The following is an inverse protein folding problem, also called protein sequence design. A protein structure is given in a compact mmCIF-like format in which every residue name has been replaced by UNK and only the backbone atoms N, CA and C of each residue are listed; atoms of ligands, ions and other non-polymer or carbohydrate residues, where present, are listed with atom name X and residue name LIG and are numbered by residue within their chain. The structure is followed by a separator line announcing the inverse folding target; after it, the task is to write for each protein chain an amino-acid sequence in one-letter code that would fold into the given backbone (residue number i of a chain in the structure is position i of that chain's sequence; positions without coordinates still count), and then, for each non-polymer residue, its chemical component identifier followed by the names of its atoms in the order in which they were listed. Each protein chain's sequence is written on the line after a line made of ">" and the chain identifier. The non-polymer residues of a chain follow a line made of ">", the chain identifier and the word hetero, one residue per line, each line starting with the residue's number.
data_IF_092464241363
#
_entry.id   IF_092464241363
#
_cell.length_a   1.000
_cell.length_b   1.000
_cell.length_c   1.000
_cell.angle_alpha   90.00
_cell.angle_beta   90.00
_cell.angle_gamma   90.00
#
_symmetry.space_group_name_H-M   'P 1'
#
loop_
_entity.id
_entity.type
_entity.pdbx_description
1 polymer ?
#
# COMPACT_ATOMS: atom_id res chain seq x y z
N UNK A 1 -33.51 -33.53 -63.15
CA UNK A 1 -33.87 -32.53 -61.99
C UNK A 1 -33.84 -32.92 -60.29
N UNK A 2 -33.11 -34.20 -60.07
CA UNK A 2 -33.17 -34.98 -58.80
C UNK A 2 -32.51 -35.17 -58.30
N UNK A 3 -30.82 -34.89 -58.75
CA UNK A 3 -29.82 -34.54 -57.81
C UNK A 3 -29.35 -33.70 -57.33
N UNK A 4 -29.67 -32.53 -57.90
CA UNK A 4 -29.77 -31.87 -56.48
C UNK A 4 -30.31 -31.45 -55.10
N UNK A 5 -31.67 -31.35 -55.26
CA UNK A 5 -32.23 -31.29 -54.23
C UNK A 5 -31.90 -32.71 -53.14
N UNK A 6 -31.10 -33.59 -53.39
CA UNK A 6 -31.04 -34.78 -52.59
C UNK A 6 -29.61 -34.24 -51.43
N UNK A 7 -29.06 -33.17 -52.23
CA UNK A 7 -27.44 -32.55 -51.35
C UNK A 7 -28.00 -31.58 -50.38
N UNK A 8 -28.94 -30.58 -50.94
CA UNK A 8 -29.84 -29.85 -49.57
C UNK A 8 -30.47 -30.47 -48.56
N UNK A 9 -31.21 -31.55 -48.30
CA UNK A 9 -31.30 -32.60 -47.80
C UNK A 9 -30.50 -32.72 -46.56
N UNK A 10 -29.57 -33.66 -47.43
CA UNK A 10 -28.29 -34.07 -46.34
C UNK A 10 -27.53 -32.61 -45.68
N UNK A 11 -27.21 -31.93 -46.24
CA UNK A 11 -26.73 -30.47 -45.27
C UNK A 11 -27.61 -29.64 -44.17
N UNK A 12 -28.77 -29.58 -44.93
CA UNK A 12 -29.73 -29.52 -43.71
C UNK A 12 -30.05 -30.40 -42.04
N UNK A 13 -29.89 -31.68 -42.34
CA UNK A 13 -29.88 -32.67 -41.71
C UNK A 13 -28.18 -32.73 -40.65
N UNK A 14 -27.48 -32.55 -41.26
CA UNK A 14 -26.00 -31.86 -40.79
C UNK A 14 -26.07 -31.28 -39.91
N UNK A 15 -26.79 -30.02 -39.75
CA UNK A 15 -26.58 -28.64 -39.52
C UNK A 15 -27.36 -28.52 -37.98
N UNK A 16 -28.27 -28.98 -38.34
CA UNK A 16 -29.90 -29.42 -37.82
C UNK A 16 -30.10 -30.38 -36.84
N UNK A 17 -28.73 -31.60 -35.95
CA UNK A 17 -29.24 -31.99 -35.37
C UNK A 17 -29.69 -30.95 -33.86
N UNK A 18 -30.58 -31.57 -33.75
CA UNK A 18 -31.72 -31.51 -32.42
C UNK A 18 -31.14 -31.40 -31.25
N UNK A 19 -29.99 -31.27 -30.46
CA UNK A 19 -29.04 -31.77 -29.48
C UNK A 19 -28.25 -30.00 -29.10
N UNK A 20 -28.26 -28.91 -29.62
CA UNK A 20 -26.78 -28.16 -29.79
C UNK A 20 -27.26 -27.32 -28.08
N UNK A 21 -28.93 -26.97 -27.87
CA UNK A 21 -29.07 -26.61 -26.74
C UNK A 21 -28.53 -26.80 -25.17
N UNK A 22 -28.97 -27.99 -24.98
CA UNK A 22 -28.76 -28.81 -23.80
C UNK A 22 -26.73 -28.86 -23.48
N UNK A 23 -26.20 -28.85 -24.28
CA UNK A 23 -24.61 -28.58 -24.63
C UNK A 23 -24.17 -27.05 -24.05
N UNK A 24 -24.78 -26.56 -25.07
CA UNK A 24 -24.54 -25.18 -24.70
C UNK A 24 -25.12 -23.99 -23.22
N UNK A 25 -25.68 -24.75 -23.06
CA UNK A 25 -26.49 -24.81 -21.73
C UNK A 25 -25.56 -25.04 -20.30
N UNK A 26 -25.07 -26.10 -20.58
CA UNK A 26 -24.03 -26.70 -19.75
C UNK A 26 -22.64 -26.13 -19.52
N UNK A 27 -22.65 -25.28 -20.82
CA UNK A 27 -20.86 -24.81 -21.24
C UNK A 27 -20.90 -23.25 -20.57
N UNK A 28 -22.36 -22.79 -21.16
CA UNK A 28 -22.62 -21.93 -19.91
C UNK A 28 -22.50 -21.49 -18.82
N UNK A 29 -23.32 -22.86 -17.95
CA UNK A 29 -23.44 -23.05 -16.74
C UNK A 29 -21.59 -23.08 -16.09
N UNK A 30 -20.94 -23.85 -16.79
CA UNK A 30 -19.64 -24.01 -15.98
C UNK A 30 -19.05 -22.95 -16.26
N UNK A 31 -19.05 -22.24 -17.50
CA UNK A 31 -18.71 -20.75 -17.84
C UNK A 31 -18.95 -19.29 -16.47
N UNK A 32 -19.67 -19.89 -16.48
CA UNK A 32 -20.65 -18.40 -15.17
C UNK A 32 -20.09 -18.77 -13.81
N UNK A 33 -20.01 -20.64 -13.86
CA UNK A 33 -19.65 -20.74 -12.33
C UNK A 33 -18.08 -20.25 -12.10
N UNK A 34 -17.34 -20.97 -13.68
CA UNK A 34 -15.41 -20.16 -13.19
C UNK A 34 -15.59 -18.82 -13.38
N UNK A 35 -16.13 -18.00 -14.24
CA UNK A 35 -16.33 -16.81 -13.65
C UNK A 35 -16.88 -16.05 -12.27
N UNK A 36 -18.14 -16.41 -11.65
CA UNK A 36 -17.83 -16.32 -10.80
C UNK A 36 -17.14 -16.92 -9.36
N UNK A 37 -16.71 -17.86 -9.50
CA UNK A 37 -15.37 -18.45 -8.87
C UNK A 37 -14.18 -17.58 -9.02
N UNK A 38 -13.68 -16.99 -10.34
CA UNK A 38 -12.57 -16.00 -10.14
C UNK A 38 -12.75 -14.77 -9.43
N UNK A 39 -14.17 -14.12 -9.29
CA UNK A 39 -14.81 -13.04 -9.25
C UNK A 39 -14.81 -13.50 -7.43
N UNK A 40 -15.23 -14.02 -6.68
CA UNK A 40 -15.02 -14.51 -5.32
C UNK A 40 -13.63 -14.53 -4.88
N UNK A 41 -12.48 -14.58 -5.84
CA UNK A 41 -11.04 -14.58 -5.02
C UNK A 41 -10.60 -13.60 -4.51
N UNK A 42 -10.92 -12.48 -5.19
CA UNK A 42 -10.24 -10.83 -5.00
C UNK A 42 -10.80 -9.99 -4.49
N UNK A 43 -11.59 -10.31 -3.69
CA UNK A 43 -12.36 -9.10 -2.29
C UNK A 43 -11.92 -9.36 -1.10
N UNK A 44 -10.92 -9.75 -1.10
CA UNK A 44 -10.12 -9.88 0.51
C UNK A 44 -9.54 -8.39 0.73
N UNK A 45 -9.99 -7.22 1.39
CA UNK A 45 -9.53 -5.77 1.76
C UNK A 45 -7.97 -6.39 1.58
N UNK A 46 -7.03 -5.48 1.29
CA UNK A 46 -5.46 -5.41 1.66
C UNK A 46 -5.64 -4.32 2.64
N UNK A 47 -6.33 -3.71 3.48
CA UNK A 47 -6.43 -3.14 4.54
C UNK A 47 -6.88 -3.67 5.47
N UNK A 48 -6.43 -3.94 7.04
CA UNK A 48 -6.96 -4.36 8.17
C UNK A 48 -7.47 -2.97 8.96
N UNK A 49 -8.14 -3.20 9.33
CA UNK A 49 -9.75 -3.17 10.32
C UNK A 49 -9.20 -2.57 11.31
N UNK A 50 -8.96 -1.47 12.13
CA UNK A 50 -8.97 -1.34 13.13
C UNK A 50 -10.23 -1.39 14.11
N UNK A 51 -10.05 -2.39 14.82
CA UNK A 51 -10.76 -2.37 16.85
C UNK A 51 -10.68 -1.03 17.83
N UNK A 52 -11.53 -0.58 17.45
CA UNK A 52 -11.55 0.32 18.49
C UNK A 52 -11.14 1.78 17.94
N UNK A 53 -10.51 2.81 19.13
CA UNK A 53 -10.61 4.33 19.03
C UNK A 53 -9.18 3.99 19.29
N UNK A 54 -8.04 4.55 18.34
CA UNK A 54 -6.62 4.97 18.74
C UNK A 54 -6.55 6.19 19.76
N UNK A 55 -7.80 6.91 19.97
CA UNK A 55 -7.63 8.25 20.90
C UNK A 55 -7.69 7.57 22.24
N UNK A 56 -7.49 7.00 22.90
CA UNK A 56 -7.40 6.05 24.34
C UNK A 56 -5.72 5.85 24.55
N UNK A 57 -5.22 5.93 23.89
CA UNK A 57 -3.68 5.52 24.53
C UNK A 57 -2.96 6.42 25.07
N UNK A 58 -2.21 5.81 26.12
CA UNK A 58 -1.72 6.96 26.87
C UNK A 58 -0.22 7.66 26.71
N UNK A 59 0.48 7.02 25.50
CA UNK A 59 0.99 8.05 23.75
C UNK A 59 0.27 9.01 23.50
N UNK A 60 -0.80 9.08 23.25
CA UNK A 60 -0.82 10.29 22.64
C UNK A 60 -0.38 11.59 22.78
N UNK A 61 0.21 12.50 23.84
CA UNK A 61 1.14 13.42 23.94
C UNK A 61 2.51 13.19 22.84
N UNK A 62 2.90 11.75 22.64
CA UNK A 62 4.20 11.69 22.14
C UNK A 62 3.80 11.95 20.42
N UNK A 63 2.66 11.28 20.10
CA UNK A 63 2.60 10.90 18.51
C UNK A 63 1.36 12.15 18.13
N UNK A 64 0.95 12.78 19.05
CA UNK A 64 -0.05 13.93 18.55
C UNK A 64 -1.55 13.84 18.94
N UNK A 65 -2.06 14.55 19.07
CA UNK A 65 -4.00 14.78 19.60
C UNK A 65 -4.69 13.79 17.87
N UNK A 66 -4.39 14.06 16.74
CA UNK A 66 -4.27 13.58 15.53
C UNK A 66 -4.00 12.62 14.50
N UNK A 67 -3.15 11.66 15.60
CA UNK A 67 -1.79 11.02 15.04
C UNK A 67 -3.26 9.68 14.22
N UNK A 68 -2.46 9.05 13.44
CA UNK A 68 -3.16 7.70 12.81
C UNK A 68 -2.48 6.64 12.41
N UNK A 69 -3.25 5.69 12.58
CA UNK A 69 -2.60 3.93 12.36
C UNK A 69 -3.56 3.49 11.59
N UNK A 70 -2.41 2.74 10.72
CA UNK A 70 -3.26 1.73 9.38
C UNK A 70 -2.35 0.31 9.59
N UNK A 71 -2.68 -0.66 9.06
CA UNK A 71 -2.30 -2.15 8.59
C UNK A 71 -2.99 -2.54 7.63
N UNK A 72 -1.92 -3.12 6.67
CA UNK A 72 -2.09 -3.71 5.22
C UNK A 72 -1.41 -4.75 5.05
N UNK A 73 -2.29 -6.11 5.08
CA UNK A 73 -1.42 -7.22 4.48
C UNK A 73 -0.69 -6.96 2.84
N UNK A 74 0.10 -7.48 2.67
CA UNK A 74 1.54 -7.68 2.02
C UNK A 74 1.42 -8.45 0.99
N UNK A 75 1.03 -8.22 -0.61
CA UNK A 75 0.84 -9.49 -1.48
C UNK A 75 2.01 -9.28 -2.28
N UNK A 76 2.57 -10.49 -2.92
CA UNK A 76 3.87 -10.70 -3.52
C UNK A 76 4.21 -9.64 -4.17
N UNK A 77 2.93 -9.06 -4.88
CA UNK A 77 3.21 -7.96 -6.36
C UNK A 77 4.06 -6.36 -5.74
N UNK A 78 3.02 -6.45 -4.09
CA UNK A 78 3.64 -4.93 -3.27
C UNK A 78 5.05 -4.97 -2.41
N UNK A 79 5.36 -6.16 -2.37
CA UNK A 79 6.71 -6.70 -1.97
C UNK A 79 7.85 -5.70 -2.91
N UNK A 80 7.62 -5.77 -4.51
CA UNK A 80 8.82 -5.28 -4.96
C UNK A 80 8.72 -3.47 -4.71
N UNK A 81 7.90 -2.69 -4.89
CA UNK A 81 7.67 -1.61 -4.28
C UNK A 81 8.38 -1.17 -2.70
N UNK A 82 8.10 -2.04 -1.56
CA UNK A 82 8.58 -2.05 -0.72
C UNK A 82 10.22 -1.97 -0.71
N UNK A 83 10.96 -3.17 -1.28
CA UNK A 83 11.74 -3.15 -1.71
C UNK A 83 12.56 -1.89 -1.73
N UNK A 84 12.34 -1.05 -2.98
CA UNK A 84 12.61 0.37 -2.90
C UNK A 84 12.74 1.00 -1.87
N UNK A 85 11.61 1.14 -1.45
CA UNK A 85 11.52 2.06 -0.25
C UNK A 85 12.57 1.66 0.87
N UNK A 86 12.70 0.63 1.27
CA UNK A 86 13.54 0.15 2.62
C UNK A 86 14.98 0.28 1.90
N UNK A 87 15.32 -0.01 0.70
CA UNK A 87 16.46 0.96 -0.16
C UNK A 87 16.72 1.95 -0.07
N UNK A 88 15.74 2.93 -0.63
CA UNK A 88 15.86 4.42 0.01
C UNK A 88 15.98 5.07 1.24
N UNK A 89 15.44 4.23 2.05
CA UNK A 89 15.90 4.41 3.57
C UNK A 89 17.50 4.11 4.39
N UNK A 90 18.19 2.90 3.46
CA UNK A 90 19.07 2.65 3.89
C UNK A 90 20.17 3.42 3.26
N UNK A 91 20.24 3.81 2.22
CA UNK A 91 20.70 4.70 1.01
C UNK A 91 21.03 6.40 1.85
N UNK A 92 19.67 6.58 2.79
CA UNK A 92 19.25 7.59 3.41
C UNK A 92 20.55 8.20 4.59
N UNK A 93 20.26 6.78 5.73
CA UNK A 93 20.31 6.77 7.09
C UNK A 93 22.13 6.33 6.57
N UNK A 94 22.71 5.29 5.85
CA UNK A 94 23.89 4.50 5.85
C UNK A 94 24.68 3.94 7.41
N UNK A 95 24.00 3.09 7.76
CA UNK A 95 23.57 2.10 8.37
C UNK A 95 25.75 1.86 8.74
N UNK A 96 26.16 1.02 9.67
CA UNK A 96 27.48 0.12 9.82
C UNK A 96 27.06 -1.00 8.71
N UNK A 97 26.10 -1.34 8.93
CA UNK A 97 25.79 -2.77 8.29
C UNK A 97 25.32 -2.85 7.06
N UNK A 98 25.01 -1.84 6.43
CA UNK A 98 24.76 -1.29 5.06
C UNK A 98 24.77 -2.60 3.99
N UNK A 99 25.59 -3.38 3.66
CA UNK A 99 25.68 -4.17 2.65
C UNK A 99 24.93 -5.65 3.14
N UNK A 100 25.00 -6.11 4.24
CA UNK A 100 24.10 -6.89 4.93
C UNK A 100 22.68 -6.48 5.11
N UNK A 101 22.10 -5.44 5.34
CA UNK A 101 20.90 -5.65 4.94
C UNK A 101 20.21 -4.95 3.57
N UNK A 102 20.96 -4.57 2.73
CA UNK A 102 21.25 -4.63 1.46
C UNK A 102 20.38 -5.80 0.95
N UNK A 103 21.37 -6.64 1.02
CA UNK A 103 21.20 -8.10 0.94
C UNK A 103 19.83 -9.00 0.96
N UNK A 104 19.94 -8.39 2.52
CA UNK A 104 19.02 -8.94 3.01
C UNK A 104 17.15 -8.26 2.52
N UNK A 105 17.33 -6.76 2.22
CA UNK A 105 16.03 -6.04 1.54
C UNK A 105 16.28 -6.63 0.34
N UNK A 106 17.04 -7.41 -0.28
CA UNK A 106 16.56 -7.99 -2.02
C UNK A 106 16.19 -9.58 -1.47
N UNK A 107 16.70 -10.11 -0.67
CA UNK A 107 15.98 -11.39 -0.51
C UNK A 107 14.61 -11.53 -0.44
N UNK A 108 13.85 -10.58 0.36
CA UNK A 108 12.41 -10.36 0.69
C UNK A 108 11.90 -11.23 -0.62
N UNK A 109 11.48 -12.16 0.18
CA UNK A 109 9.94 -12.95 -1.25
C UNK A 109 8.69 -13.42 -0.06
N UNK A 110 8.08 -12.94 -0.97
CA UNK A 110 6.54 -13.39 -0.70
C UNK A 110 6.59 -15.15 -0.54
N UNK A 111 7.40 -15.71 -0.47
CA UNK A 111 7.25 -17.01 -0.42
C UNK A 111 7.90 -17.69 0.93
N UNK A 112 8.78 -16.63 2.32
CA UNK A 112 9.23 -16.84 3.00
C UNK A 112 8.07 -16.62 4.37
N UNK A 113 6.94 -16.22 4.24
CA UNK A 113 6.33 -15.77 5.45
C UNK A 113 4.71 -14.78 4.75
N UNK A 114 4.02 -14.68 6.07
CA UNK A 114 2.89 -13.53 5.82
C UNK A 114 3.58 -12.35 6.22
N UNK A 115 3.60 -11.12 5.56
CA UNK A 115 3.61 -9.69 5.65
C UNK A 115 2.91 -8.56 5.99
N UNK A 116 2.60 -8.29 6.98
CA UNK A 116 1.73 -6.95 7.50
C UNK A 116 2.59 -5.87 7.16
N UNK A 117 2.12 -4.82 6.82
CA UNK A 117 2.67 -3.20 7.17
C UNK A 117 1.80 -2.22 7.49
N UNK A 118 2.72 -2.51 8.88
CA UNK A 118 1.93 -1.37 9.93
C UNK A 118 2.18 -0.14 10.09
N UNK A 119 1.76 0.86 9.94
CA UNK A 119 1.88 2.24 9.68
C UNK A 119 1.39 3.17 10.54
N UNK A 120 2.31 4.22 11.24
CA UNK A 120 1.96 5.35 12.12
C UNK A 120 2.01 6.70 11.74
N UNK A 121 1.59 7.72 11.33
CA UNK A 121 1.12 8.68 10.93
C UNK A 121 1.27 10.29 12.01
N UNK A 122 2.34 10.20 12.80
CA UNK A 122 1.75 11.26 14.09
C UNK A 122 2.06 12.86 13.45
N UNK A 123 1.53 13.57 14.02
CA UNK A 123 1.59 15.00 13.72
C UNK A 123 3.02 15.42 13.58
N UNK A 124 3.71 15.35 15.06
CA UNK A 124 4.82 15.48 14.78
C UNK A 124 6.48 14.26 14.67
N UNK A 125 7.36 14.83 15.24
CA UNK A 125 8.48 13.32 14.82
C UNK A 125 8.63 13.03 16.08
N UNK A 126 8.28 11.74 16.10
CA UNK A 126 8.64 10.58 17.12
C UNK A 126 9.88 10.32 17.37
N UNK A 127 10.05 10.55 18.81
CA UNK A 127 11.76 9.75 19.29
C UNK A 127 11.81 8.16 19.14
N UNK A 128 12.41 7.53 18.93
CA UNK A 128 12.63 6.09 18.66
C UNK A 128 12.00 5.20 19.95
N UNK A 129 12.42 5.89 20.84
CA UNK A 129 11.75 4.98 22.29
C UNK A 129 10.07 4.69 22.28
N UNK A 130 9.45 5.62 21.61
CA UNK A 130 8.27 5.60 21.35
C UNK A 130 7.76 4.63 20.34
N UNK A 131 8.67 4.25 19.38
CA UNK A 131 8.06 3.27 17.92
C UNK A 131 8.72 2.14 18.38
N UNK A 132 8.99 1.13 19.72
CA UNK A 132 9.40 0.10 20.08
C UNK A 132 8.13 -0.72 19.83
N UNK A 133 7.69 -1.13 18.98
CA UNK A 133 5.96 -2.02 18.68
C UNK A 133 6.90 -3.33 18.67
N UNK A 134 5.91 -3.84 19.35
CA UNK A 134 5.88 -5.14 19.35
C UNK A 134 4.77 -6.06 18.60
N UNK A 135 4.77 -6.82 17.17
CA UNK A 135 3.76 -7.23 16.69
C UNK A 135 3.42 -8.60 16.96
N UNK A 136 2.19 -9.13 16.90
CA UNK A 136 1.43 -10.38 16.95
C UNK A 136 0.62 -10.57 16.45
N UNK A 137 0.61 -11.72 15.85
CA UNK A 137 -0.57 -11.86 14.81
C UNK A 137 -1.01 -13.82 15.40
N UNK A 138 -2.25 -13.35 15.37
CA UNK A 138 -3.06 -14.46 16.16
C UNK A 138 -1.80 -15.22 17.61
N UNK A 139 -1.71 -14.35 18.34
CA UNK A 139 -0.69 -14.23 19.59
C UNK A 139 0.80 -14.93 19.30
N UNK A 140 0.97 -15.52 17.92
CA UNK A 140 2.48 -15.48 17.16
C UNK A 140 3.06 -14.40 17.11
N UNK A 141 4.33 -14.45 17.50
CA UNK A 141 4.89 -12.95 17.90
C UNK A 141 5.90 -12.77 16.57
N UNK A 142 6.47 -12.15 15.95
CA UNK A 142 6.54 -11.25 14.52
C UNK A 142 8.49 -12.10 14.03
N UNK A 143 8.54 -12.64 13.38
CA UNK A 143 9.49 -13.50 12.76
C UNK A 143 11.10 -12.42 12.69
N UNK A 144 10.21 -10.88 12.37
CA UNK A 144 11.20 -10.21 11.79
C UNK A 144 10.13 -8.92 11.41
N UNK A 145 11.54 -7.70 11.41
CA UNK A 145 10.83 -6.53 11.72
C UNK A 145 11.65 -5.49 10.82
N UNK A 146 11.16 -4.65 9.86
CA UNK A 146 11.78 -3.90 9.41
C UNK A 146 11.37 -2.76 9.41
N UNK A 147 11.56 -1.37 9.96
CA UNK A 147 11.76 0.05 10.33
C UNK A 147 11.92 0.77 9.13
N UNK A 148 11.15 1.49 8.76
CA UNK A 148 11.60 2.78 7.57
C UNK A 148 10.85 3.91 7.81
N UNK A 149 11.55 4.78 7.34
CA UNK A 149 10.81 6.52 8.03
C UNK A 149 10.61 7.08 6.39
N UNK A 150 9.32 7.51 6.27
CA UNK A 150 8.93 8.11 5.04
C UNK A 150 8.69 9.67 5.39
N UNK A 151 8.72 10.75 4.51
CA UNK A 151 8.44 12.10 4.69
C UNK A 151 7.83 12.45 3.74
N UNK A 152 6.51 13.10 3.91
CA UNK A 152 5.56 13.41 2.32
C UNK A 152 5.64 14.94 2.83
N UNK A 153 5.68 15.65 1.59
CA UNK A 153 5.92 17.19 1.58
C UNK A 153 4.05 17.24 0.57
N UNK A 154 3.28 17.97 0.89
CA UNK A 154 2.07 18.40 0.43
C UNK A 154 2.04 19.80 0.27
N UNK A 155 2.19 20.42 -0.95
CA UNK A 155 1.99 21.65 -1.09
C UNK A 155 0.36 21.84 -1.45
N UNK A 156 -0.23 22.75 -1.09
CA UNK A 156 -1.69 22.95 -1.44
C UNK A 156 -1.51 24.42 -1.89
N UNK A 157 -1.57 24.46 -3.22
CA UNK A 157 -1.85 26.17 -3.77
C UNK A 157 -2.91 26.22 -3.68
N UNK A 158 -3.69 27.75 -2.97
CA UNK A 158 -4.99 27.85 -2.84
C UNK A 158 -5.58 28.64 -3.81
N UNK A 159 -5.10 28.57 -5.15
CA UNK A 159 -4.89 29.53 -6.30
C UNK A 159 -5.12 28.65 -7.64
N UNK A 160 -6.08 27.86 -7.97
CA UNK A 160 -5.99 27.00 -9.22
C UNK A 160 -6.04 27.56 -10.78
N UNK A 161 -5.03 28.43 -11.03
CA UNK A 161 -4.11 28.56 -11.79
C UNK A 161 -2.46 27.90 -12.13
N UNK A 162 -2.73 27.17 -13.36
CA UNK A 162 -1.63 26.17 -13.19
C UNK A 162 -0.63 26.30 -13.29
N UNK A 163 0.33 26.70 -12.49
CA UNK A 163 1.46 27.00 -12.44
C UNK A 163 2.85 25.75 -13.25
N UNK A 164 2.27 25.36 -14.28
CA UNK A 164 3.49 24.66 -14.90
C UNK A 164 4.83 25.21 -14.43
N UNK A 165 5.35 24.67 -13.30
CA UNK A 165 6.67 23.54 -13.71
C UNK A 165 7.47 23.58 -12.21
N UNK A 166 7.23 22.42 -11.35
CA UNK A 166 8.51 22.19 -10.67
C UNK A 166 9.72 22.42 -11.32
N UNK A 167 10.63 23.01 -10.88
CA UNK A 167 11.99 23.47 -11.02
C UNK A 167 12.82 24.12 -9.53
N UNK A 168 12.84 22.83 -8.77
CA UNK A 168 14.73 22.52 -7.85
C UNK A 168 14.84 24.35 -7.09
N UNK A 169 14.66 24.51 -6.39
CA UNK A 169 15.47 25.14 -5.31
C UNK A 169 16.72 25.05 -4.97
N UNK A 170 17.73 24.59 -6.46
CA UNK A 170 19.09 24.90 -5.75
C UNK A 170 19.57 25.73 -5.47
N UNK A 171 19.59 26.09 -4.27
CA UNK A 171 20.69 27.23 -3.71
C UNK A 171 21.76 27.22 -4.21
N UNK A 172 22.20 28.31 -5.03
CA UNK A 172 23.23 28.75 -5.73
C UNK A 172 23.80 30.26 -5.57
N UNK A 173 24.05 30.69 -3.96
CA UNK A 173 25.25 31.41 -3.98
C UNK A 173 26.17 31.61 -4.92
N UNK A 174 26.60 33.10 -5.44
CA UNK A 174 26.40 34.26 -5.32
C UNK A 174 25.07 35.08 -6.03
N UNK A 175 24.81 36.17 -5.04
CA UNK A 175 24.16 37.71 -6.23
C UNK A 175 24.71 38.12 -6.88
N UNK A 176 24.22 38.27 -7.94
CA UNK A 176 24.85 39.89 -8.99
C UNK A 176 23.63 40.65 -8.28
N UNK A 177 24.02 41.62 -7.80
CA UNK A 177 23.08 42.56 -7.68
C UNK A 177 22.66 43.94 -9.07
N UNK A 178 21.85 43.44 -9.33
CA UNK A 178 21.21 45.03 -10.92
C UNK A 178 21.71 45.51 -10.46
N UNK A 179 22.02 46.94 -11.50
CA UNK A 179 22.46 48.18 -11.14
C UNK A 179 21.09 49.48 -10.57
N UNK A 180 21.51 50.25 -9.97
CA UNK A 180 20.53 50.92 -9.57
C UNK A 180 19.69 52.20 -10.66
N UNK A 181 18.36 51.81 -11.13
CA UNK A 181 17.65 52.86 -12.21
C UNK A 181 16.50 51.50 -13.35
N UNK A 182 16.86 50.37 -12.57
CA UNK A 182 15.51 49.49 -13.29
C UNK A 182 14.50 49.15 -12.76
N UNK A 183 13.55 50.26 -12.90
CA UNK A 183 11.95 49.98 -12.45
C UNK A 183 11.71 49.07 -13.68
N UNK A 184 11.50 47.38 -13.30
CA UNK A 184 11.09 46.45 -13.93
C UNK A 184 9.28 46.48 -13.37
N UNK A 185 8.78 47.12 -14.48
CA UNK A 185 6.97 47.42 -14.20
C UNK A 185 6.33 45.82 -13.59
N UNK A 186 5.58 45.87 -12.64
CA UNK A 186 4.97 45.44 -12.48
C UNK A 186 5.26 43.99 -12.61
N UNK A 187 5.45 43.25 -11.29
CA UNK A 187 5.42 42.03 -10.64
C UNK A 187 3.90 42.33 -9.98
N UNK A 188 2.63 41.46 -10.69
CA UNK A 188 1.85 41.48 -10.45
C UNK A 188 1.63 40.48 -8.94
N UNK A 189 1.52 41.23 -7.78
CA UNK A 189 1.60 40.86 -6.37
C UNK A 189 0.73 39.02 -6.54
N UNK A 190 1.48 38.18 -6.61
CA UNK A 190 0.64 37.04 -6.59
C UNK A 190 0.87 36.14 -5.34
N UNK A 191 -0.16 36.77 -4.56
CA UNK A 191 -0.35 35.95 -3.24
C UNK A 191 -0.75 34.72 -3.26
N UNK A 192 -0.40 33.79 -4.24
CA UNK A 192 -0.78 32.52 -3.98
C UNK A 192 -0.24 32.11 -2.46
N UNK A 193 -1.21 31.58 -1.49
CA UNK A 193 -1.42 31.38 -0.32
C UNK A 193 -0.53 29.90 -1.03
N UNK A 194 0.35 29.34 -0.48
CA UNK A 194 1.29 28.14 -0.68
C UNK A 194 1.00 27.58 0.73
N UNK A 195 0.20 26.83 0.99
CA UNK A 195 0.12 26.01 2.37
C UNK A 195 1.07 24.80 2.11
N UNK A 196 2.25 23.83 3.18
CA UNK A 196 3.15 23.47 3.38
C UNK A 196 2.68 22.25 4.14
N UNK A 197 2.16 21.13 4.09
CA UNK A 197 1.87 20.38 4.94
C UNK A 197 3.19 19.18 5.01
N UNK A 198 3.73 18.80 6.19
CA UNK A 198 4.64 17.80 6.43
C UNK A 198 4.12 16.82 6.89
N UNK A 199 4.22 15.65 6.51
CA UNK A 199 3.65 14.24 6.93
C UNK A 199 4.56 13.63 7.49
N UNK A 200 5.27 12.81 8.47
CA UNK A 200 6.03 12.09 8.90
C UNK A 200 5.39 10.59 9.07
N UNK A 201 5.53 9.78 8.40
CA UNK A 201 5.60 7.86 8.35
C UNK A 201 6.36 7.31 8.72
N UNK A 202 5.87 6.65 9.64
CA UNK A 202 6.57 5.20 10.53
C UNK A 202 6.57 3.90 9.91
N UNK A 203 6.67 3.00 8.95
CA UNK A 203 6.35 1.89 8.22
C UNK A 203 7.47 0.96 8.86
N UNK A 204 6.35 0.01 9.14
CA UNK A 204 7.01 -1.72 9.53
C UNK A 204 6.45 -2.65 8.81
N UNK A 205 7.40 -2.68 8.30
CA UNK A 205 7.19 -4.17 7.18
C UNK A 205 7.26 -5.64 8.12
N UNK A 206 6.49 -6.41 8.64
CA UNK A 206 6.19 -7.27 9.92
C UNK A 206 6.66 -8.82 8.78
N UNK A 207 6.93 -9.64 9.50
CA UNK A 207 6.90 -10.78 8.86
C UNK A 207 6.39 -11.89 10.01
N UNK A 208 5.82 -13.05 9.35
CA UNK A 208 4.93 -14.08 10.40
C UNK A 208 5.33 -15.00 9.72
N UNK A 209 5.86 -16.41 10.39
CA UNK A 209 5.37 -17.82 10.11
C UNK A 209 4.32 -17.53 8.61
N UNK A 210 4.72 -18.81 8.18
CA UNK A 210 3.56 -19.24 6.81
C UNK A 210 2.10 -19.90 7.92
N UNK A 211 3.11 -20.96 8.62
CA UNK A 211 1.86 -21.59 9.40
C UNK A 211 1.18 -21.18 10.08
N UNK A 212 1.13 -19.60 10.46
CA UNK A 212 0.70 -18.92 11.42
C UNK A 212 -0.82 -18.47 11.84
N UNK A 213 -1.66 -18.58 10.37
CA UNK A 213 -2.71 -18.75 9.77
C UNK A 213 -3.66 -19.63 9.94
N UNK A 214 -2.94 -21.01 9.84
CA UNK A 214 -3.17 -22.53 9.91
C UNK A 214 -3.19 -22.99 10.90
N UNK A 215 -2.55 -22.39 12.34
CA UNK A 215 -2.22 -22.76 13.42
C UNK A 215 -3.56 -22.20 14.29
N UNK A 216 -4.42 -21.41 13.64
CA UNK A 216 -5.49 -20.94 14.59
C UNK A 216 -6.80 -21.22 14.56
N UNK A 217 -7.45 -22.48 15.23
CA UNK A 217 -8.89 -22.83 14.86
C UNK A 217 -10.00 -21.78 15.32
N UNK A 218 -9.54 -20.76 15.76
CA UNK A 218 -10.52 -19.67 15.83
C UNK A 218 -11.34 -19.12 14.01
N UNK A 219 -12.52 -18.38 14.25
CA UNK A 219 -13.32 -18.18 13.35
C UNK A 219 -12.68 -17.00 12.65
N UNK A 220 -12.09 -16.06 13.84
CA UNK A 220 -11.23 -14.97 12.97
C UNK A 220 -9.76 -14.59 13.55
N UNK A 221 -9.43 -13.86 12.85
CA UNK A 221 -7.60 -13.93 12.65
C UNK A 221 -7.77 -11.99 13.47
N UNK A 222 -6.62 -12.08 14.02
CA UNK A 222 -6.37 -10.46 14.22
C UNK A 222 -4.65 -10.47 14.11
N UNK A 223 -4.43 -9.26 13.73
CA UNK A 223 -2.70 -8.62 13.92
C UNK A 223 -2.91 -7.71 15.02
N UNK A 224 -2.13 -8.20 15.70
CA UNK A 224 -2.11 -7.11 17.56
C UNK A 224 -0.87 -6.18 17.27
N UNK A 225 -1.05 -4.85 17.44
CA UNK A 225 0.11 -4.53 18.13
C UNK A 225 0.35 -4.14 19.08
N UNK A 226 1.70 -4.20 19.63
CA UNK A 226 1.58 -3.85 21.58
C UNK A 226 2.46 -2.35 21.56
N UNK A 227 1.97 -1.46 22.17
CA UNK A 227 3.01 -0.01 22.32
C UNK A 227 3.98 -0.25 23.15
N UNK A 228 4.96 0.49 23.06
CA UNK A 228 5.93 0.48 24.71
C UNK A 228 5.30 0.93 25.86
N UNK A 229 3.93 1.60 26.13
CA UNK A 229 3.49 2.08 27.20
C UNK A 229 2.73 0.75 27.40
N UNK A 230 2.59 -0.41 26.41
CA UNK A 230 1.84 -1.60 26.79
C UNK A 230 0.49 -1.92 26.57
N UNK A 231 0.26 -0.55 25.50
CA UNK A 231 -1.27 -0.22 25.26
C UNK A 231 -1.28 -1.54 24.12
N UNK A 232 -2.65 -1.65 24.02
CA UNK A 232 -2.89 -3.06 22.54
C UNK A 232 -3.94 -2.38 21.58
N UNK A 233 -3.04 -2.17 20.23
CA UNK A 233 -3.84 -2.01 19.03
C UNK A 233 -4.32 -2.99 18.41
N UNK A 234 -5.76 -3.65 18.02
CA UNK A 234 -5.92 -4.68 17.56
C UNK A 234 -6.79 -4.44 16.10
N UNK A 235 -6.17 -4.93 15.39
CA UNK A 235 -7.08 -5.42 13.77
C UNK A 235 -7.54 -6.41 13.10
N UNK A 236 -8.33 -6.72 12.96
CA UNK A 236 -9.04 -7.40 11.82
C UNK A 236 -8.54 -8.00 10.50
N UNK A 237 -8.02 -9.12 10.35
CA UNK A 237 -6.98 -9.71 9.64
C UNK A 237 -7.60 -10.58 8.37
#
# INVERSE_FOLDING_TARGET
>A
MSFLRNQIVNLKAIFFSKTPRAIFLKLFYYFSISIYSFFLIDCSGKNLKLQGEPNRLSELPFYGAGFYVFASKIEKDDLGEIRKDLKNELASRIPKDRIERWKEVDSLSGSEGIYVLFQIVPETRVLPEFLDFQFYLNDVLADKIWNYYVQSFTSKVRNYRFSALPVYGTFGYPFYTAPPGAYTSGSFIYDSDVTTETEHIYRFLVRFPKDTLIKNSQNKTFFQVVTPAKSILRFEY
#
